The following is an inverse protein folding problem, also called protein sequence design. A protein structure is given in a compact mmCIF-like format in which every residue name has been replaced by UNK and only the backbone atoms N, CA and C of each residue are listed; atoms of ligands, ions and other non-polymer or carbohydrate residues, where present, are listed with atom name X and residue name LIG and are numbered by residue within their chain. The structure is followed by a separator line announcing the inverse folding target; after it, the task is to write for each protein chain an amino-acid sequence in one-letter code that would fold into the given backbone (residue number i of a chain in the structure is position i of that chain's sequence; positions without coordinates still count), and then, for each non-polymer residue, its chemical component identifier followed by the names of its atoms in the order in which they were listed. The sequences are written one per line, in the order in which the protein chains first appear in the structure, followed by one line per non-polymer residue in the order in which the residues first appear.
data_IF_320230318236
#
_entry.id   IF_320230318236
#
_cell.length_a   1.000
_cell.length_b   1.000
_cell.length_c   1.000
_cell.angle_alpha   90.00
_cell.angle_beta   90.00
_cell.angle_gamma   90.00
#
_symmetry.space_group_name_H-M   'P 1'
#
loop_
_entity.id
_entity.type
_entity.pdbx_description
1 polymer ?
#
# COMPACT_ATOMS: atom_id res chain seq x y z
N UNK A 1 -24.34 7.66 -0.75
CA UNK A 1 -23.28 6.53 -1.31
C UNK A 1 -24.19 5.39 -2.02
N UNK A 2 -23.17 4.79 -2.87
CA UNK A 2 -23.43 3.81 -3.82
C UNK A 2 -22.42 2.82 -3.22
N UNK A 3 -22.66 1.45 -3.09
CA UNK A 3 -22.04 -0.04 -3.22
C UNK A 3 -21.30 0.41 -4.30
N UNK A 4 -20.21 -0.09 -4.43
CA UNK A 4 -19.30 -0.68 -5.72
C UNK A 4 -19.63 -2.01 -5.60
N UNK A 5 -20.31 -2.30 -6.72
CA UNK A 5 -20.68 -3.41 -7.21
C UNK A 5 -19.39 -4.19 -7.55
N UNK A 6 -19.57 -5.54 -7.62
CA UNK A 6 -18.53 -7.04 -7.40
C UNK A 6 -17.64 -6.17 -8.89
N UNK A 7 -18.22 -6.03 -10.30
CA UNK A 7 -17.36 -5.74 -11.13
C UNK A 7 -16.94 -4.39 -11.18
N UNK A 8 -17.17 -3.74 -10.29
CA UNK A 8 -16.04 -2.27 -9.75
C UNK A 8 -14.62 -3.49 -8.88
N UNK A 9 -14.71 -3.83 -8.50
CA UNK A 9 -13.47 -4.49 -7.50
C UNK A 9 -12.68 -5.22 -8.44
N UNK A 10 -13.00 -5.46 -9.86
CA UNK A 10 -12.86 -6.45 -10.56
C UNK A 10 -11.34 -5.46 -11.92
N UNK A 11 -11.14 -4.09 -11.05
CA UNK A 11 -10.20 -3.61 -12.52
C UNK A 11 -8.94 -3.16 -12.02
N UNK A 12 -8.12 -3.61 -10.30
CA UNK A 12 -6.83 -3.48 -10.23
C UNK A 12 -6.29 -4.70 -10.62
N UNK A 13 -6.10 -5.77 -11.14
CA UNK A 13 -5.54 -6.67 -11.62
C UNK A 13 -6.07 -7.64 -12.68
N UNK A 14 -5.99 -7.23 -14.23
CA UNK A 14 -6.33 -8.40 -15.24
C UNK A 14 -7.43 -9.04 -14.99
N UNK A 15 -8.74 -9.38 -14.94
CA UNK A 15 -9.66 -10.10 -15.15
C UNK A 15 -9.57 -11.29 -17.02
N UNK A 16 -10.03 -12.28 -16.64
CA UNK A 16 -10.95 -13.29 -17.47
C UNK A 16 -11.47 -13.87 -16.43
N UNK A 17 -12.64 -13.71 -17.22
CA UNK A 17 -13.91 -14.67 -16.19
C UNK A 17 -14.02 -16.53 -16.27
N UNK A 18 -14.64 -16.41 -14.98
CA UNK A 18 -15.63 -17.46 -14.40
C UNK A 18 -17.05 -17.17 -13.93
N UNK A 19 -17.76 -17.54 -15.05
CA UNK A 19 -19.07 -17.60 -15.23
C UNK A 19 -19.83 -19.06 -14.86
N UNK A 20 -20.29 -19.56 -13.79
CA UNK A 20 -21.45 -20.24 -13.18
C UNK A 20 -21.33 -20.45 -11.87
N UNK A 21 -22.68 -19.54 -11.43
CA UNK A 21 -23.15 -19.98 -9.95
C UNK A 21 -24.68 -20.16 -9.85
N UNK A 22 -25.32 -21.48 -10.00
CA UNK A 22 -26.33 -21.99 -9.58
C UNK A 22 -27.25 -21.31 -9.01
N UNK A 23 -28.48 -20.84 -9.23
CA UNK A 23 -28.83 -20.08 -7.69
C UNK A 23 -30.12 -21.00 -7.53
N UNK A 24 -30.32 -22.31 -7.23
CA UNK A 24 -30.75 -22.88 -7.02
C UNK A 24 -30.42 -23.48 -5.50
N UNK A 25 -29.17 -23.21 -4.55
CA UNK A 25 -28.98 -23.58 -3.15
C UNK A 25 -30.20 -22.89 -2.50
N UNK A 26 -30.44 -23.00 -1.33
CA UNK A 26 -31.30 -22.21 -0.35
C UNK A 26 -30.15 -21.94 0.28
N UNK A 27 -30.18 -20.59 1.32
CA UNK A 27 -28.98 -19.86 2.31
C UNK A 27 -28.62 -20.92 3.05
N UNK A 28 -27.57 -21.13 4.15
CA UNK A 28 -27.29 -21.96 4.90
C UNK A 28 -26.99 -21.03 6.33
N UNK A 29 -28.71 -21.26 7.08
CA UNK A 29 -28.36 -20.25 8.11
C UNK A 29 -26.75 -20.82 9.34
N UNK A 30 -26.52 -19.41 9.28
CA UNK A 30 -24.62 -19.74 10.26
C UNK A 30 -25.31 -19.45 11.17
N UNK A 31 -24.83 -20.45 12.01
CA UNK A 31 -24.68 -20.25 14.27
C UNK A 31 -24.55 -19.26 14.79
N UNK A 32 -25.22 -18.68 15.62
CA UNK A 32 -24.49 -17.51 16.53
C UNK A 32 -22.99 -17.22 16.54
N UNK A 33 -22.63 -16.28 16.31
CA UNK A 33 -20.83 -15.85 16.38
C UNK A 33 -21.08 -15.77 18.23
N UNK A 34 -19.89 -16.56 18.50
CA UNK A 34 -20.01 -15.97 20.01
C UNK A 34 -18.48 -15.22 19.89
N UNK A 35 -18.75 -14.14 20.19
CA UNK A 35 -17.50 -13.14 20.03
C UNK A 35 -16.39 -13.54 21.96
N UNK A 36 -15.11 -14.55 21.57
CA UNK A 36 -14.65 -14.36 22.41
C UNK A 36 -12.93 -13.24 22.33
N UNK A 37 -12.56 -12.53 22.99
CA UNK A 37 -11.77 -11.48 23.18
C UNK A 37 -10.56 -12.03 22.51
N UNK A 38 -9.23 -10.80 22.44
CA UNK A 38 -8.42 -11.47 21.44
C UNK A 38 -7.51 -11.85 22.86
N UNK A 39 -6.74 -13.08 22.71
CA UNK A 39 -6.02 -13.01 23.73
C UNK A 39 -4.77 -12.37 23.81
N UNK A 40 -4.00 -12.00 24.88
CA UNK A 40 -3.53 -11.31 25.46
C UNK A 40 -2.36 -10.07 24.87
N UNK A 41 -2.42 -9.03 25.06
CA UNK A 41 -1.33 -7.49 24.51
C UNK A 41 0.02 -8.09 24.04
N UNK A 42 0.49 -7.43 22.88
CA UNK A 42 1.56 -7.76 22.59
C UNK A 42 3.22 -7.10 23.12
N UNK A 43 3.76 -7.62 23.09
CA UNK A 43 4.90 -7.63 23.72
C UNK A 43 5.50 -5.92 24.03
N UNK A 44 5.61 -5.81 25.35
CA UNK A 44 6.12 -3.73 25.42
C UNK A 44 7.75 -3.71 24.83
N UNK A 45 7.52 -3.17 24.02
CA UNK A 45 8.91 -2.55 23.63
C UNK A 45 9.24 -1.32 24.66
N UNK A 46 10.63 -1.44 24.83
CA UNK A 46 11.00 -0.47 25.96
C UNK A 46 11.09 0.75 25.67
N UNK A 47 10.68 1.75 26.65
CA UNK A 47 10.51 2.96 25.96
C UNK A 47 11.69 3.71 24.89
N UNK A 48 11.55 4.80 24.03
CA UNK A 48 12.44 5.25 23.61
C UNK A 48 12.95 6.36 24.14
N UNK A 49 14.01 6.59 24.07
CA UNK A 49 15.16 7.88 24.90
C UNK A 49 14.14 8.92 24.08
N UNK A 50 14.55 10.09 25.34
CA UNK A 50 13.67 11.17 24.92
C UNK A 50 13.91 11.85 23.55
N UNK A 51 13.24 12.47 22.72
CA UNK A 51 14.00 12.93 21.74
C UNK A 51 13.80 14.47 22.40
N UNK A 52 15.39 14.74 22.36
CA UNK A 52 15.66 16.30 22.60
C UNK A 52 15.19 16.98 21.58
N UNK A 53 13.88 18.02 21.89
CA UNK A 53 13.69 18.94 21.19
C UNK A 53 14.80 20.36 20.42
N UNK A 54 14.46 19.90 19.02
CA UNK A 54 15.10 21.31 18.71
C UNK A 54 14.83 22.62 19.06
N UNK A 55 15.55 23.67 18.98
CA UNK A 55 15.06 24.91 19.80
C UNK A 55 13.74 25.74 18.96
N UNK A 56 12.89 26.25 19.45
CA UNK A 56 12.06 27.36 19.24
C UNK A 56 12.27 28.11 17.93
N UNK A 57 11.73 27.87 16.43
CA UNK A 57 12.10 28.85 15.86
C UNK A 57 12.36 30.31 16.09
N UNK A 58 12.88 30.99 15.85
CA UNK A 58 12.81 32.55 15.29
C UNK A 58 11.60 33.05 15.69
N UNK A 59 10.81 33.93 16.79
CA UNK A 59 9.86 34.53 16.22
C UNK A 59 9.93 35.79 15.11
N UNK A 60 9.63 36.24 14.07
CA UNK A 60 10.04 36.54 13.23
C UNK A 60 8.40 37.26 12.92
N UNK A 61 8.01 38.76 13.11
CA UNK A 61 6.80 39.33 13.34
C UNK A 61 5.92 39.06 12.32
N UNK A 62 4.88 39.07 11.93
CA UNK A 62 3.52 39.73 10.90
C UNK A 62 3.84 40.22 9.88
N UNK A 63 3.46 39.90 8.72
CA UNK A 63 3.55 41.56 7.96
C UNK A 63 3.85 41.28 5.94
N UNK A 64 2.72 40.45 5.78
CA UNK A 64 2.92 40.73 3.92
C UNK A 64 1.75 39.70 3.50
N UNK A 65 0.48 40.15 3.14
CA UNK A 65 -0.46 39.79 2.10
C UNK A 65 0.75 40.10 0.58
N UNK A 66 1.93 38.80 0.28
CA UNK A 66 1.79 38.65 -1.16
C UNK A 66 2.24 37.33 -1.34
N UNK A 67 1.44 37.05 -2.72
CA UNK A 67 1.08 35.72 -3.04
C UNK A 67 2.40 34.59 -2.60
N UNK A 68 2.90 33.84 -1.86
CA UNK A 68 3.99 33.04 -1.63
C UNK A 68 3.69 31.89 -2.93
N UNK A 69 4.41 32.15 -3.92
CA UNK A 69 4.40 31.11 -4.89
C UNK A 69 5.21 30.29 -4.33
N UNK A 70 5.01 29.01 -4.08
CA UNK A 70 5.71 27.39 -3.74
C UNK A 70 6.45 27.52 -4.55
N UNK A 71 7.61 27.11 -4.54
CA UNK A 71 8.52 27.02 -5.63
C UNK A 71 8.95 25.62 -5.35
N UNK A 72 8.41 24.69 -6.69
CA UNK A 72 8.63 22.52 -6.19
C UNK A 72 10.01 22.43 -5.86
N UNK A 73 10.20 21.46 -5.12
CA UNK A 73 11.87 21.33 -4.60
C UNK A 73 12.58 20.54 -5.77
N UNK A 74 13.80 20.86 -5.97
CA UNK A 74 14.06 19.94 -7.17
C UNK A 74 14.18 18.68 -7.04
N UNK A 75 13.77 18.04 -8.49
CA UNK A 75 13.11 16.84 -8.50
C UNK A 75 14.11 15.48 -7.91
N UNK A 76 13.64 15.11 -7.01
CA UNK A 76 14.34 13.85 -6.62
C UNK A 76 13.83 12.63 -5.91
N UNK A 77 14.20 11.64 -5.87
CA UNK A 77 13.75 10.72 -5.24
C UNK A 77 14.10 10.19 -3.87
N UNK A 78 13.23 10.81 -2.85
CA UNK A 78 13.12 11.49 -1.50
C UNK A 78 12.30 10.28 -0.40
N UNK A 79 11.94 8.83 -1.40
CA UNK A 79 10.86 7.82 -0.55
C UNK A 79 11.71 7.41 0.46
N UNK A 80 11.30 7.26 1.29
CA UNK A 80 12.28 6.35 2.86
C UNK A 80 11.69 4.75 3.01
N UNK A 81 12.19 4.00 1.85
CA UNK A 81 11.97 2.74 1.79
C UNK A 81 12.29 1.84 2.73
N UNK A 82 12.79 2.41 4.00
CA UNK A 82 13.21 1.94 5.47
C UNK A 82 11.88 2.36 6.39
N UNK A 83 11.47 3.39 6.11
CA UNK A 83 9.85 3.10 6.48
C UNK A 83 8.76 2.62 5.59
N UNK A 84 8.99 1.92 4.54
CA UNK A 84 8.03 1.36 3.91
C UNK A 84 8.30 -0.02 4.64
N UNK A 85 9.10 -0.82 4.75
CA UNK A 85 9.65 -1.63 4.98
C UNK A 85 9.13 -1.81 6.39
N UNK A 86 9.14 -1.44 7.53
CA UNK A 86 8.73 -0.99 8.30
C UNK A 86 7.10 -1.29 8.67
N UNK A 87 6.45 -1.08 7.59
CA UNK A 87 4.84 -1.05 7.87
C UNK A 87 4.33 -2.24 6.76
N UNK A 88 5.21 -2.79 5.86
CA UNK A 88 4.93 -3.99 4.98
C UNK A 88 4.97 -5.05 5.79
N UNK A 89 5.27 -5.64 7.68
CA UNK A 89 4.92 -6.97 7.77
C UNK A 89 6.74 -7.11 7.70
N UNK A 90 7.48 -6.94 6.43
CA UNK A 90 8.61 -7.89 6.29
C UNK A 90 8.76 -9.08 5.50
N UNK A 91 9.94 -9.40 4.88
CA UNK A 91 10.17 -10.07 3.75
C UNK A 91 9.67 -11.34 4.45
N UNK A 92 9.21 -12.34 3.53
CA UNK A 92 8.88 -13.86 3.86
C UNK A 92 9.32 -14.79 2.58
N UNK A 93 10.09 -15.75 3.06
CA UNK A 93 10.95 -16.61 2.14
C UNK A 93 10.03 -17.76 2.02
N UNK A 94 9.49 -18.13 2.66
CA UNK A 94 8.48 -19.24 2.83
C UNK A 94 7.08 -18.79 2.34
N UNK A 95 6.27 -19.34 1.71
CA UNK A 95 4.92 -18.93 0.36
C UNK A 95 4.06 -18.91 1.67
N UNK A 96 2.87 -18.45 1.88
CA UNK A 96 1.87 -18.54 2.75
C UNK A 96 1.05 -18.09 2.36
N UNK A 97 -0.47 -18.05 2.55
CA UNK A 97 -1.55 -17.13 2.31
C UNK A 97 -2.24 -16.61 3.45
N UNK A 98 -2.65 -15.06 3.37
CA UNK A 98 -3.35 -14.28 4.44
C UNK A 98 -4.43 -15.35 4.69
N UNK A 99 -4.31 -15.74 5.91
CA UNK A 99 -5.71 -16.26 6.80
C UNK A 99 -6.26 -15.47 7.98
N UNK A 100 -6.94 -15.57 8.41
CA UNK A 100 -7.64 -14.98 9.60
C UNK A 100 -8.40 -16.36 10.52
N UNK A 101 -7.66 -16.63 11.39
CA UNK A 101 -8.07 -17.70 12.30
C UNK A 101 -8.19 -19.51 11.52
N UNK A 102 -7.30 -19.38 10.50
CA UNK A 102 -7.51 -20.28 9.29
C UNK A 102 -8.26 -20.35 8.37
N UNK A 103 -8.75 -19.56 8.40
CA UNK A 103 -9.72 -19.24 7.05
C UNK A 103 -9.11 -17.86 6.38
N UNK A 104 -9.03 -18.61 4.84
CA UNK A 104 -8.54 -17.78 4.12
C UNK A 104 -8.91 -16.07 4.05
N UNK A 105 -8.35 -15.07 4.51
CA UNK A 105 -9.18 -13.94 3.99
C UNK A 105 -9.26 -13.26 2.69
N UNK A 106 -10.14 -13.10 1.81
CA UNK A 106 -11.23 -13.03 0.76
C UNK A 106 -10.84 -13.84 -0.34
N UNK A 107 -10.19 -13.41 -1.21
CA UNK A 107 -9.40 -14.11 -2.31
C UNK A 107 -8.09 -14.10 -2.32
N UNK A 108 -7.77 -14.17 -1.56
CA UNK A 108 -5.92 -13.80 -0.87
C UNK A 108 -5.41 -15.00 -1.76
N UNK A 109 -4.39 -15.23 -2.67
CA UNK A 109 -3.53 -15.81 -3.20
C UNK A 109 -2.10 -16.35 -2.58
N UNK A 110 -1.30 -17.36 -3.13
CA UNK A 110 0.02 -17.33 -2.44
C UNK A 110 0.52 -16.37 -2.47
N UNK A 111 0.75 -15.83 -1.37
CA UNK A 111 2.02 -14.37 -1.03
C UNK A 111 3.36 -14.84 -0.54
N UNK A 112 4.53 -14.46 -0.94
CA UNK A 112 5.86 -14.53 -0.58
C UNK A 112 6.68 -13.20 -0.84
N UNK A 113 7.74 -12.66 -0.12
CA UNK A 113 8.71 -11.63 -0.03
C UNK A 113 7.97 -10.73 0.52
N UNK A 114 8.34 -9.16 0.32
CA UNK A 114 7.68 -8.17 1.21
C UNK A 114 6.17 -8.17 0.84
N UNK A 115 5.30 -8.95 0.90
CA UNK A 115 3.59 -9.25 0.73
C UNK A 115 3.48 -9.39 -0.96
N UNK A 116 3.89 -9.87 -1.55
CA UNK A 116 3.88 -10.21 -3.23
C UNK A 116 2.99 -11.34 -3.49
N UNK A 117 1.51 -10.74 -3.60
CA UNK A 117 0.70 -12.03 -4.19
C UNK A 117 0.81 -12.15 -5.52
N UNK A 118 0.75 -13.62 -5.24
CA UNK A 118 0.75 -14.93 -7.08
C UNK A 118 -0.29 -14.72 -7.76
N UNK A 119 -1.65 -14.52 -6.85
CA UNK A 119 -2.56 -14.94 -7.27
C UNK A 119 -3.19 -14.18 -8.72
N UNK A 120 -2.83 -12.60 -8.31
CA UNK A 120 -3.10 -11.59 -9.20
C UNK A 120 -2.02 -11.34 -10.97
N UNK A 121 -0.53 -12.26 -10.48
CA UNK A 121 0.49 -12.23 -11.27
C UNK A 121 0.14 -13.51 -12.40
N UNK A 122 0.63 -13.03 -13.80
CA UNK A 122 0.85 -14.09 -14.89
C UNK A 122 2.46 -14.46 -14.95
N UNK A 123 2.63 -15.23 -15.62
CA UNK A 123 3.87 -15.78 -16.42
C UNK A 123 4.85 -14.16 -17.07
N UNK A 124 3.87 -13.35 -17.70
CA UNK A 124 4.22 -12.71 -18.72
C UNK A 124 4.31 -10.94 -17.87
N UNK A 125 3.61 -11.19 -16.69
CA UNK A 125 3.97 -9.84 -15.69
C UNK A 125 5.01 -9.68 -15.41
N UNK A 126 5.21 -11.18 -14.48
CA UNK A 126 6.73 -11.48 -13.92
C UNK A 126 7.88 -11.33 -14.98
N UNK A 127 7.58 -11.47 -16.02
CA UNK A 127 8.75 -11.58 -17.29
C UNK A 127 8.91 -9.71 -17.51
N UNK A 128 7.83 -9.29 -17.60
CA UNK A 128 7.60 -8.00 -18.08
C UNK A 128 8.41 -6.93 -16.65
N UNK A 129 8.18 -7.26 -15.50
CA UNK A 129 8.85 -7.18 -14.57
C UNK A 129 10.60 -6.94 -14.60
N UNK A 130 10.77 -8.08 -15.65
CA UNK A 130 12.23 -8.34 -15.39
C UNK A 130 12.64 -9.35 -14.90
N UNK A 131 11.74 -9.88 -13.61
CA UNK A 131 12.09 -10.84 -12.64
C UNK A 131 12.47 -12.10 -13.33
N UNK A 132 13.69 -12.69 -13.06
CA UNK A 132 14.76 -14.35 -13.42
C UNK A 132 13.69 -15.04 -13.67
N UNK A 133 14.10 -15.65 -15.19
CA UNK A 133 13.19 -17.17 -15.61
C UNK A 133 13.35 -18.05 -15.25
N UNK A 134 14.41 -18.08 -13.94
CA UNK A 134 14.52 -19.43 -13.38
C UNK A 134 13.34 -19.40 -11.81
N UNK A 135 13.37 -18.00 -11.46
CA UNK A 135 12.51 -18.07 -10.44
C UNK A 135 10.81 -17.66 -11.24
N UNK A 136 10.85 -17.02 -12.28
CA UNK A 136 9.35 -16.82 -12.73
C UNK A 136 8.83 -18.22 -13.03
N UNK A 137 9.76 -19.33 -13.30
CA UNK A 137 9.14 -21.08 -12.75
C UNK A 137 9.57 -21.25 -12.07
N UNK A 138 9.87 -21.21 -10.54
CA UNK A 138 9.94 -21.71 -10.13
C UNK A 138 8.53 -20.95 -9.21
N UNK A 139 7.77 -19.64 -9.78
CA UNK A 139 6.47 -19.51 -9.00
C UNK A 139 5.25 -19.41 -10.01
N UNK A 140 5.34 -20.27 -11.50
CA UNK A 140 4.26 -20.62 -12.04
C UNK A 140 3.03 -21.39 -11.40
N UNK A 141 3.56 -22.74 -10.54
CA UNK A 141 2.62 -22.95 -10.37
C UNK A 141 1.82 -22.84 -9.07
N UNK A 142 2.23 -21.51 -8.30
CA UNK A 142 1.07 -20.66 -7.30
C UNK A 142 0.49 -19.48 -8.20
N UNK A 143 0.76 -18.92 -9.63
CA UNK A 143 0.26 -18.12 -9.98
C UNK A 143 -1.54 -18.40 -9.99
N UNK A 144 -2.47 -17.49 -10.15
CA UNK A 144 -3.34 -17.66 -10.41
C UNK A 144 -4.54 -18.53 -9.41
N UNK A 145 -3.60 -18.88 -8.14
CA UNK A 145 -4.20 -19.77 -7.14
C UNK A 145 -5.11 -18.86 -5.92
N UNK A 146 -6.12 -18.57 -5.86
CA UNK A 146 -6.52 -17.44 -4.40
C UNK A 146 -7.31 -18.38 -3.93
N UNK A 147 -7.84 -18.19 -2.87
CA UNK A 147 -8.47 -19.26 -1.45
C UNK A 147 -8.36 -20.24 -1.09
N UNK A 148 -9.29 -21.14 -0.96
CA UNK A 148 -8.62 -22.52 -0.56
C UNK A 148 -7.71 -23.43 -1.31
N UNK A 149 -8.13 -22.81 -3.09
CA UNK A 149 -6.50 -23.60 -3.73
C UNK A 149 -5.27 -23.25 -3.77
N UNK A 150 -5.11 -21.46 -3.62
CA UNK A 150 -3.77 -21.10 -2.92
C UNK A 150 -3.39 -21.94 -1.76
N UNK A 151 -4.05 -22.40 -0.27
CA UNK A 151 -3.78 -22.70 0.60
C UNK A 151 -3.38 -24.04 0.49
N UNK A 152 -4.09 -25.02 -0.56
CA UNK A 152 -4.32 -26.42 -0.87
C UNK A 152 -2.94 -26.12 -1.50
N UNK A 153 -2.27 -25.51 -2.04
CA UNK A 153 -1.39 -25.87 -3.25
C UNK A 153 -0.24 -25.39 -2.10
N UNK A 154 0.15 -24.29 -1.66
CA UNK A 154 1.01 -24.23 -0.72
C UNK A 154 1.52 -25.06 0.44
N UNK A 155 0.53 -25.72 0.95
CA UNK A 155 0.37 -27.04 2.15
C UNK A 155 0.79 -28.34 1.76
N UNK A 156 0.32 -28.44 -0.06
CA UNK A 156 1.25 -29.89 -0.89
C UNK A 156 2.06 -29.77 -1.44
N UNK A 157 2.75 -28.22 -1.53
CA UNK A 157 3.93 -28.21 -2.34
C UNK A 157 4.39 -26.66 -1.61
N UNK A 158 5.24 -27.09 -0.42
CA UNK A 158 5.30 -26.01 -0.14
C UNK A 158 6.56 -24.87 -0.86
N UNK A 159 6.24 -23.76 -0.78
CA UNK A 159 7.13 -22.82 -1.71
C UNK A 159 8.38 -22.27 -0.79
N UNK A 160 9.69 -22.40 -0.83
CA UNK A 160 10.72 -21.09 -0.53
C UNK A 160 11.78 -21.04 -1.91
N UNK A 161 11.46 -19.60 -1.58
CA UNK A 161 12.85 -18.89 -2.49
C UNK A 161 14.00 -18.07 -1.36
N UNK A 162 15.20 -17.86 -2.08
CA UNK A 162 16.22 -17.62 -1.43
C UNK A 162 16.01 -15.81 -1.33
N UNK A 163 16.36 -15.45 -0.32
CA UNK A 163 16.89 -13.83 0.00
C UNK A 163 16.93 -12.65 -0.91
N UNK A 164 17.60 -13.31 -1.83
CA UNK A 164 18.27 -12.77 -3.35
C UNK A 164 17.22 -12.96 -4.26
N UNK A 165 16.24 -14.29 -4.47
CA UNK A 165 15.39 -14.09 -4.93
C UNK A 165 13.99 -12.99 -4.65
N UNK A 166 14.00 -13.02 -3.30
CA UNK A 166 12.68 -12.32 -2.46
C UNK A 166 13.20 -11.00 -2.80
N UNK A 167 14.57 -10.85 -3.14
CA UNK A 167 14.68 -9.36 -2.92
C UNK A 167 14.93 -8.69 -4.60
N UNK A 168 15.62 -9.96 -5.18
CA UNK A 168 14.77 -9.51 -6.63
C UNK A 168 13.39 -8.88 -7.18
N UNK A 169 12.38 -10.12 -6.41
CA UNK A 169 10.61 -10.18 -6.85
C UNK A 169 10.53 -8.33 -5.84
N UNK A 170 11.21 -8.26 -4.97
CA UNK A 170 10.26 -7.02 -3.98
C UNK A 170 11.07 -5.96 -5.13
N UNK A 171 12.35 -6.08 -5.26
CA UNK A 171 12.56 -4.41 -6.31
C UNK A 171 11.98 -4.16 -7.42
N UNK A 172 11.27 -5.66 -8.81
CA UNK A 172 10.94 -5.24 -9.57
C UNK A 172 9.38 -4.99 -9.38
N UNK A 173 8.69 -5.62 -8.35
CA UNK A 173 6.99 -5.07 -8.12
C UNK A 173 7.35 -3.38 -7.45
N UNK A 174 8.18 -2.94 -6.35
CA UNK A 174 8.34 -2.15 -6.35
C UNK A 174 8.59 -1.01 -7.37
N UNK A 175 9.51 -1.27 -8.19
CA UNK A 175 9.66 -0.63 -9.47
C UNK A 175 8.42 -0.31 -9.98
N UNK A 176 7.43 -1.42 -10.43
CA UNK A 176 6.81 -1.38 -11.46
C UNK A 176 5.81 -0.24 -10.79
N UNK A 177 4.97 -0.20 -9.55
CA UNK A 177 4.16 0.29 -8.79
C UNK A 177 4.40 1.97 -8.46
N UNK A 178 6.19 2.20 -8.37
CA UNK A 178 6.30 3.54 -7.72
C UNK A 178 6.53 4.38 -9.26
N UNK A 179 6.73 3.44 -10.38
CA UNK A 179 6.26 4.00 -11.49
C UNK A 179 5.34 4.99 -11.81
N UNK A 180 4.41 3.87 -12.08
CA UNK A 180 3.01 4.06 -12.44
C UNK A 180 2.37 4.95 -11.51
N UNK A 181 2.64 5.21 -10.17
CA UNK A 181 2.29 6.10 -9.87
C UNK A 181 2.66 7.50 -9.67
N UNK A 182 4.38 7.28 -9.48
CA UNK A 182 4.72 8.87 -10.28
C UNK A 182 4.22 9.48 -11.65
N UNK A 183 4.26 8.53 -12.86
CA UNK A 183 3.43 9.18 -13.81
C UNK A 183 2.25 9.17 -13.91
N UNK A 184 0.97 9.17 -13.03
CA UNK A 184 -0.37 8.79 -12.89
C UNK A 184 -0.18 10.42 -11.71
N UNK A 185 0.82 10.22 -10.87
CA UNK A 185 0.78 12.39 -10.39
C UNK A 185 1.10 12.92 -11.01
N UNK A 186 2.22 12.88 -11.88
CA UNK A 186 2.52 14.12 -12.96
C UNK A 186 1.61 14.19 -13.87
N UNK A 187 0.55 13.24 -14.07
CA UNK A 187 -0.33 13.83 -15.29
C UNK A 187 -1.58 14.78 -14.49
N UNK A 188 -1.76 14.52 -13.31
CA UNK A 188 -2.81 14.64 -12.32
C UNK A 188 -2.09 15.95 -11.67
N UNK A 189 -1.15 16.17 -11.01
CA UNK A 189 -0.88 17.05 -10.76
C UNK A 189 -0.63 18.35 -11.46
N UNK A 190 -1.26 19.74 -11.24
CA UNK A 190 -0.81 20.87 -11.91
C UNK A 190 0.29 21.85 -11.12
N UNK A 191 0.94 21.74 -9.82
CA UNK A 191 1.49 22.61 -8.98
C UNK A 191 3.00 21.81 -9.23
N UNK A 192 3.32 20.68 -9.05
CA UNK A 192 4.32 20.38 -8.83
C UNK A 192 4.24 18.73 -9.45
N UNK A 193 5.54 18.32 -9.64
CA UNK A 193 5.70 16.40 -9.86
C UNK A 193 6.13 15.89 -8.78
N UNK A 194 6.20 14.22 -8.84
CA UNK A 194 6.40 13.86 -7.41
C UNK A 194 7.51 14.03 -7.47
N UNK A 195 8.51 13.74 -7.88
CA UNK A 195 9.49 13.96 -7.41
C UNK A 195 10.17 15.74 -6.47
N UNK A 196 9.04 16.27 -7.19
CA UNK A 196 9.56 17.53 -6.28
C UNK A 196 8.76 17.55 -5.07
N UNK A 197 8.03 17.19 -4.73
CA UNK A 197 7.79 16.97 -3.56
C UNK A 197 8.16 16.96 -2.39
N UNK A 198 8.07 17.06 -0.96
CA UNK A 198 9.29 16.25 0.48
C UNK A 198 8.93 15.26 0.54
N UNK A 199 9.84 14.61 1.15
CA UNK A 199 10.07 13.48 1.36
C UNK A 199 9.04 12.34 1.97
N UNK A 200 8.29 13.27 2.90
CA UNK A 200 7.15 13.12 3.87
C UNK A 200 6.03 12.12 3.02
N UNK A 201 5.59 13.75 1.88
CA UNK A 201 4.58 13.25 1.25
C UNK A 201 5.19 12.48 0.31
N UNK A 202 5.94 12.28 -0.88
CA UNK A 202 6.20 11.30 -1.39
C UNK A 202 6.43 9.80 -0.65
N UNK A 203 6.89 9.57 0.28
CA UNK A 203 6.90 8.13 0.74
C UNK A 203 5.22 8.11 1.56
N UNK A 204 4.47 8.60 2.37
CA UNK A 204 2.89 8.19 2.29
C UNK A 204 2.74 7.90 0.93
N UNK A 205 2.36 9.08 -0.24
CA UNK A 205 1.72 7.92 -1.73
C UNK A 205 2.11 7.25 -1.56
N UNK A 206 3.58 6.78 -2.04
CA UNK A 206 4.27 5.78 -2.10
C UNK A 206 3.68 4.25 -1.58
N UNK A 207 3.47 4.34 0.14
CA UNK A 207 3.13 3.36 0.95
C UNK A 207 1.33 2.99 0.79
N UNK A 208 1.43 4.23 0.45
CA UNK A 208 -0.45 3.96 0.19
C UNK A 208 -0.62 2.87 -1.34
N UNK A 209 -0.03 3.30 -1.98
CA UNK A 209 0.13 2.88 -3.53
C UNK A 209 0.72 1.19 -3.06
N UNK A 210 1.65 0.91 -2.49
CA UNK A 210 1.95 -0.42 -2.45
C UNK A 210 1.17 -1.37 -1.67
N UNK A 211 0.06 -0.80 -0.61
CA UNK A 211 -0.68 -1.34 -0.30
C UNK A 211 -2.34 -2.05 -0.88
N UNK A 212 -2.58 -0.91 -1.98
CA UNK A 212 -3.74 -0.51 -2.58
C UNK A 212 -3.53 -0.64 -4.10
N UNK A 213 -2.04 -0.82 -4.63
CA UNK A 213 -1.51 -1.07 -5.85
C UNK A 213 -1.52 0.59 -6.75
N UNK A 214 -1.56 0.61 -7.56
CA UNK A 214 -0.66 2.22 -8.34
C UNK A 214 -1.79 2.75 -8.59
N UNK A 215 -3.07 1.90 -9.00
CA UNK A 215 -4.35 2.52 -9.57
C UNK A 215 -5.30 3.49 -8.34
N UNK A 216 -4.19 4.61 -7.70
CA UNK A 216 -4.98 5.51 -6.70
C UNK A 216 -6.02 5.97 -6.90
N UNK A 217 -6.43 6.41 -7.52
CA UNK A 217 -7.26 7.37 -8.22
C UNK A 217 -8.82 6.43 -7.86
N UNK A 218 -8.57 5.53 -8.59
CA UNK A 218 -9.78 4.18 -8.06
C UNK A 218 -9.84 3.94 -7.09
N UNK A 219 -9.13 3.69 -6.64
CA UNK A 219 -8.68 2.49 -5.24
C UNK A 219 -8.48 3.37 -3.93
N UNK A 220 -8.82 4.65 -3.98
CA UNK A 220 -8.44 5.92 -2.70
C UNK A 220 -8.61 7.19 -3.36
N UNK A 221 -9.93 7.47 -4.30
CA UNK A 221 -9.83 7.94 -4.52
C UNK A 221 -10.02 9.84 -3.92
N UNK A 222 -10.56 9.62 -2.69
CA UNK A 222 -10.22 10.87 -1.34
C UNK A 222 -8.90 11.50 -1.76
N UNK A 223 -8.24 10.42 -1.01
CA UNK A 223 -6.60 10.17 -1.00
C UNK A 223 -6.04 10.98 -2.55
N UNK A 224 -6.40 10.40 -3.53
CA UNK A 224 -5.73 10.90 -4.67
C UNK A 224 -5.95 12.04 -4.98
N UNK A 225 -7.33 12.51 -4.77
CA UNK A 225 -7.68 14.07 -5.31
C UNK A 225 -6.88 15.12 -4.22
N UNK A 226 -6.99 14.85 -3.04
CA UNK A 226 -6.15 15.80 -1.88
C UNK A 226 -5.07 15.60 -2.03
N UNK A 227 -4.10 14.62 -2.62
CA UNK A 227 -2.69 14.67 -2.47
C UNK A 227 -2.36 14.85 -4.12
N UNK A 228 -3.06 15.59 -4.90
CA UNK A 228 -2.70 15.87 -6.71
C UNK A 228 -3.29 17.16 -6.79
N UNK A 229 -3.98 17.51 -5.69
CA UNK A 229 -4.75 19.02 -5.59
C UNK A 229 -3.92 19.80 -4.60
N UNK A 230 -3.20 19.45 -3.63
CA UNK A 230 -2.50 20.30 -2.78
C UNK A 230 -3.07 20.16 -1.14
N UNK A 231 -4.25 19.80 -0.81
CA UNK A 231 -5.16 19.37 -0.08
C UNK A 231 -4.57 18.80 1.07
N UNK A 232 -3.09 19.10 1.44
CA UNK A 232 -2.46 18.11 2.40
C UNK A 232 -3.17 18.00 3.89
N UNK A 233 -3.84 18.92 4.16
CA UNK A 233 -4.40 18.97 5.99
C UNK A 233 -5.61 18.27 5.52
N UNK A 234 -5.83 18.35 4.68
CA UNK A 234 -7.56 16.84 4.25
C UNK A 234 -6.65 15.62 3.95
N UNK A 235 -5.47 15.39 3.03
CA UNK A 235 -4.84 13.99 3.11
C UNK A 235 -4.28 13.52 4.48
N UNK A 236 -3.88 14.19 5.06
CA UNK A 236 -3.58 14.10 6.67
C UNK A 236 -4.68 13.49 7.25
N UNK A 237 -5.86 14.45 7.53
CA UNK A 237 -6.84 13.97 8.00
C UNK A 237 -7.83 13.27 7.87
N UNK A 238 -7.78 12.59 6.15
CA UNK A 238 -7.93 11.14 5.46
C UNK A 238 -7.30 10.32 5.66
N UNK A 239 -6.05 10.48 6.07
CA UNK A 239 -5.70 9.13 6.26
C UNK A 239 -5.63 8.35 7.91
N UNK A 240 -6.21 9.40 8.65
CA UNK A 240 -6.30 9.11 10.12
C UNK A 240 -7.93 8.91 10.35
N UNK A 241 -8.58 8.64 9.50
CA UNK A 241 -9.75 8.32 9.33
C UNK A 241 -10.18 7.38 7.91
N UNK A 242 -9.23 7.13 7.60
CA UNK A 242 -9.64 6.29 6.06
C UNK A 242 -10.66 4.60 5.96
N UNK A 243 -10.75 4.78 7.10
CA UNK A 243 -11.64 3.36 7.27
C UNK A 243 -10.99 2.13 6.71
N UNK A 244 -10.08 1.70 6.41
CA UNK A 244 -9.51 0.57 6.68
C UNK A 244 -9.06 -0.48 7.77
N UNK A 245 -8.56 -1.66 7.81
CA UNK A 245 -8.16 -2.39 8.41
C UNK A 245 -7.10 -1.65 9.04
N UNK A 246 -6.00 -0.67 8.59
CA UNK A 246 -4.44 -1.03 8.78
C UNK A 246 -4.33 1.00 9.57
N UNK A 247 -5.95 1.22 10.69
CA UNK A 247 -5.29 2.67 11.32
C UNK A 247 -4.05 2.54 11.82
N UNK A 248 -3.09 2.05 12.55
CA UNK A 248 -2.06 2.50 12.97
C UNK A 248 -1.08 2.38 11.52
N UNK A 249 -1.04 2.18 10.62
CA UNK A 249 -0.45 2.39 9.80
C UNK A 249 -0.32 3.53 9.09
N UNK A 250 -1.81 3.82 8.79
CA UNK A 250 -2.61 5.12 8.12
C UNK A 250 -1.88 6.40 8.77
N UNK A 251 -2.01 6.23 9.93
CA UNK A 251 -1.51 7.18 11.60
C UNK A 251 -0.49 7.37 11.52
N UNK A 252 1.06 7.06 11.01
CA UNK A 252 2.30 7.00 10.83
C UNK A 252 2.31 7.31 9.51
N UNK A 253 1.54 7.23 8.34
CA UNK A 253 1.60 7.89 6.70
C UNK A 253 1.18 9.51 7.07
N UNK A 254 0.12 9.55 7.90
CA UNK A 254 -0.40 10.75 8.09
C UNK A 254 0.68 11.82 8.60
N UNK A 255 1.55 11.28 9.64
CA UNK A 255 2.37 11.81 10.63
C UNK A 255 3.61 12.39 9.18
N UNK A 256 4.02 11.81 8.75
CA UNK A 256 4.89 12.14 7.46
C UNK A 256 4.68 13.65 6.80
N UNK A 257 3.17 13.16 6.29
CA UNK A 257 2.57 14.36 5.48
C UNK A 257 2.63 15.78 6.84
N UNK A 258 2.25 16.31 7.70
CA UNK A 258 1.91 16.45 9.11
C UNK A 258 3.17 16.94 8.77
N UNK A 259 4.40 16.75 9.08
CA UNK A 259 5.55 16.74 9.56
C UNK A 259 6.30 18.05 8.05
N UNK A 260 5.79 17.51 7.24
CA UNK A 260 6.12 18.12 5.70
C UNK A 260 5.36 19.55 6.00
N UNK A 261 4.35 19.90 6.32
CA UNK A 261 3.18 20.46 6.17
C UNK A 261 3.37 21.52 7.69
N UNK A 262 4.18 20.69 8.68
CA UNK A 262 4.46 22.02 9.74
C UNK A 262 6.25 22.26 9.65
N UNK A 263 7.31 21.78 8.05
CA UNK A 263 8.39 22.52 7.97
C UNK A 263 7.98 23.21 7.22
N UNK A 264 6.58 23.96 6.48
CA UNK A 264 6.10 25.03 5.06
C UNK A 264 6.88 24.12 4.21
N UNK A 265 6.97 23.02 3.72
CA UNK A 265 7.68 22.59 2.70
C UNK A 265 6.23 21.95 1.15
N UNK A 266 5.38 21.67 2.19
CA UNK A 266 4.60 21.45 1.37
C UNK A 266 4.04 22.09 0.00
N UNK A 267 4.15 21.92 -0.98
CA UNK A 267 3.09 23.15 -2.53
C UNK A 267 1.93 22.90 -2.48
N UNK A 268 1.23 23.91 -3.17
CA UNK A 268 -0.30 23.83 -3.55
C UNK A 268 -1.42 24.29 -2.16
N UNK A 269 -0.72 24.81 -1.23
CA UNK A 269 -1.89 25.45 -0.22
C UNK A 269 -3.00 26.40 -0.28
N UNK A 270 -4.28 25.72 -0.72
CA UNK A 270 -4.86 26.50 -0.64
C UNK A 270 -6.42 26.32 -0.18
#
# INVERSE_FOLDING_TARGET
MRELTIEELFLVAGAAAAADVDPSEPPTELPPVVVNPPPSEPPTLPPTPPVEQPPPPPQGGGGGNDGDVFVPLAAENRIDNAFIDSVEGGQQLDAYVPTNNGVVIDQSGVTVATGVDLGGQTTESLAALGVDQALVTTLTPYLHLTGQDALNAVQNNPLHITEAQADALDNAVRSDILNTVVNSYNNSSDYADFYQLPGGVQTAIASVAYQYGPGLATATPNFWTQVTTGHWQDAVTNLNDFGDAYDTRRDREAALIQQDITNGSVPGGG
#
